data_IF_225452539513
#
_entry.id   IF_225452539513
#
_cell.length_a   1.000
_cell.length_b   1.000
_cell.length_c   1.000
_cell.angle_alpha   90.00
_cell.angle_beta   90.00
_cell.angle_gamma   90.00
#
_symmetry.space_group_name_H-M   'P 1'
#
loop_
_entity.id
_entity.type
_entity.pdbx_description
1 polymer ?
#
# COMPACT_ATOMS: atom_id res chain seq x y z
N UNK A 1 15.05 6.71 -7.55
CA UNK A 1 14.95 7.18 -6.13
C UNK A 1 14.45 5.72 -5.30
N UNK A 2 14.67 5.45 -4.26
CA UNK A 2 14.03 4.70 -3.01
C UNK A 2 12.81 5.23 -2.76
N UNK A 3 11.45 4.27 -2.98
CA UNK A 3 10.08 5.06 -2.68
C UNK A 3 10.02 4.76 -0.85
N UNK A 4 9.12 4.95 -0.37
CA UNK A 4 8.77 4.98 0.75
C UNK A 4 8.73 3.67 1.53
N UNK A 5 7.84 2.79 0.70
CA UNK A 5 7.49 1.12 0.80
C UNK A 5 8.85 0.96 0.82
N UNK A 6 10.08 1.28 -0.39
CA UNK A 6 11.46 0.46 -0.36
C UNK A 6 12.30 0.65 0.98
N UNK A 7 12.32 1.88 1.62
CA UNK A 7 12.85 2.42 2.54
C UNK A 7 12.19 1.39 3.96
N UNK A 8 10.54 1.36 4.04
CA UNK A 8 10.53 0.12 5.01
C UNK A 8 10.76 -1.07 5.11
N UNK A 9 11.12 -1.53 3.45
CA UNK A 9 11.21 -2.75 3.71
C UNK A 9 12.91 -2.73 3.94
N UNK A 10 13.61 -1.94 3.35
CA UNK A 10 14.79 -2.04 3.55
C UNK A 10 15.16 -2.02 5.43
N UNK A 11 14.26 -1.30 6.11
CA UNK A 11 14.24 -1.28 7.52
C UNK A 11 14.09 -2.50 7.99
N UNK A 12 13.17 -3.07 7.43
CA UNK A 12 12.66 -4.96 8.48
C UNK A 12 13.98 -5.53 7.72
N UNK A 13 14.45 -5.52 6.96
CA UNK A 13 15.74 -6.59 5.89
C UNK A 13 17.10 -6.21 7.13
N UNK A 14 16.82 -4.71 7.58
CA UNK A 14 18.19 -4.60 8.37
C UNK A 14 17.96 -4.82 9.91
N UNK A 15 16.94 -4.83 10.16
CA UNK A 15 16.72 -5.39 11.57
C UNK A 15 15.86 -6.75 11.88
N UNK A 16 16.43 -7.65 10.48
CA UNK A 16 16.49 -9.21 10.58
C UNK A 16 17.69 -9.49 9.86
N UNK A 17 18.48 -8.91 9.77
CA UNK A 17 20.09 -9.14 8.73
C UNK A 17 20.12 -9.92 8.04
N UNK A 18 18.73 -10.00 6.87
CA UNK A 18 18.41 -10.22 5.76
C UNK A 18 18.87 -9.45 4.73
N UNK A 19 19.43 -10.05 3.60
CA UNK A 19 19.77 -9.86 2.35
C UNK A 19 18.08 -9.56 1.13
N UNK A 20 18.34 -8.81 0.34
CA UNK A 20 17.64 -8.96 -0.77
C UNK A 20 16.59 -10.36 -1.11
N UNK A 21 17.80 -11.05 -1.08
CA UNK A 21 17.44 -12.87 -1.52
C UNK A 21 16.80 -13.17 -0.76
N UNK A 22 17.19 -13.18 0.59
CA UNK A 22 16.39 -13.99 1.65
C UNK A 22 15.01 -13.30 1.95
N UNK A 23 14.63 -11.68 1.80
CA UNK A 23 13.60 -11.43 1.14
C UNK A 23 12.57 -11.53 0.93
N UNK A 24 13.31 -12.29 -0.14
CA UNK A 24 12.63 -12.29 -1.83
C UNK A 24 12.16 -13.97 -1.98
N UNK A 25 12.74 -14.94 -1.37
CA UNK A 25 12.60 -16.11 -1.26
C UNK A 25 11.17 -15.94 0.02
N UNK A 26 11.66 -15.48 1.10
CA UNK A 26 9.96 -15.59 1.82
C UNK A 26 9.11 -15.24 1.18
N UNK A 27 9.23 -14.28 0.73
CA UNK A 27 8.15 -13.70 -0.59
C UNK A 27 7.05 -14.60 -1.22
N UNK A 28 7.93 -15.49 -2.14
CA UNK A 28 7.48 -16.24 -3.00
C UNK A 28 7.99 -15.18 -3.97
N UNK A 29 9.15 -14.23 -4.02
CA UNK A 29 9.38 -13.51 -5.48
C UNK A 29 10.69 -13.66 -5.41
N UNK A 30 10.96 -12.76 -7.10
CA UNK A 30 12.28 -12.81 -7.33
C UNK A 30 12.76 -11.70 -6.77
N UNK A 31 14.06 -11.62 -6.58
CA UNK A 31 15.06 -10.54 -6.22
C UNK A 31 14.90 -9.05 -6.75
N UNK A 32 14.62 -9.67 -8.61
CA UNK A 32 14.58 -8.50 -8.77
C UNK A 32 12.80 -7.89 -9.12
N UNK A 33 12.05 -8.86 -8.78
CA UNK A 33 10.91 -8.03 -8.39
C UNK A 33 10.38 -7.63 -7.05
N UNK A 34 11.21 -7.56 -5.99
CA UNK A 34 10.77 -6.85 -4.72
C UNK A 34 12.20 -5.10 -4.83
N UNK A 35 13.40 -5.55 -5.60
CA UNK A 35 13.93 -4.66 -6.27
C UNK A 35 13.08 -3.74 -6.98
N UNK A 36 12.58 -3.94 -7.85
CA UNK A 36 11.44 -2.89 -8.42
C UNK A 36 10.71 -2.48 -7.76
N UNK A 37 10.12 -3.16 -7.06
CA UNK A 37 9.19 -2.36 -6.15
C UNK A 37 9.79 -1.49 -4.89
N UNK A 38 11.40 -1.05 -4.52
CA UNK A 38 11.79 -0.39 -3.38
C UNK A 38 12.45 0.36 -4.30
N UNK A 39 12.84 0.36 -5.46
CA UNK A 39 13.17 1.50 -6.22
C UNK A 39 11.96 2.40 -7.14
N UNK A 40 10.39 1.53 -6.54
CA UNK A 40 9.29 2.32 -7.64
C UNK A 40 9.32 2.04 -9.02
N UNK A 41 9.85 0.98 -9.30
CA UNK A 41 9.85 0.73 -10.66
C UNK A 41 8.61 -0.16 -11.29
N UNK A 42 8.03 -0.98 -10.38
CA UNK A 42 7.27 -1.90 -9.91
C UNK A 42 6.03 -1.37 -8.54
N UNK A 43 4.87 -0.75 -9.24
CA UNK A 43 3.89 -1.14 -7.88
C UNK A 43 3.86 -2.62 -7.20
N UNK A 44 3.57 -2.08 -6.01
CA UNK A 44 3.17 -3.29 -5.18
C UNK A 44 1.77 -4.16 -5.80
N UNK A 45 1.56 -5.51 -5.53
CA UNK A 45 0.07 -5.96 -6.25
C UNK A 45 -0.26 -5.93 -4.64
N UNK A 46 -2.02 -5.99 -4.47
CA UNK A 46 -3.24 -5.99 -3.46
C UNK A 46 -2.09 -7.28 -2.87
N UNK A 47 -2.08 -7.27 -1.80
CA UNK A 47 -2.38 -8.30 -0.12
C UNK A 47 -0.39 -8.38 -0.72
N UNK A 48 0.54 -7.37 -0.92
CA UNK A 48 1.64 -7.29 -0.49
C UNK A 48 2.38 -7.23 0.56
N UNK A 49 1.84 -5.48 1.38
CA UNK A 49 1.80 -5.51 2.42
C UNK A 49 1.33 -6.38 3.58
N UNK A 50 0.34 -7.13 3.30
CA UNK A 50 -0.16 -8.14 4.26
C UNK A 50 0.70 -9.30 4.63
N UNK A 51 0.95 -9.58 2.93
CA UNK A 51 2.07 -10.59 2.99
C UNK A 51 2.99 -10.40 3.93
N UNK A 52 3.75 -9.69 3.54
CA UNK A 52 5.18 -8.49 4.30
C UNK A 52 4.92 -8.36 6.05
N UNK A 53 3.61 -7.91 6.58
CA UNK A 53 3.61 -7.89 7.70
C UNK A 53 3.04 -9.07 8.62
N UNK A 54 2.67 -10.40 7.58
CA UNK A 54 2.62 -11.55 8.47
C UNK A 54 3.89 -12.15 8.23
N UNK A 55 4.91 -12.06 7.66
CA UNK A 55 6.03 -12.69 7.26
C UNK A 55 6.61 -12.74 8.44
N UNK A 56 7.05 -11.16 8.37
CA UNK A 56 7.67 -10.71 9.28
C UNK A 56 7.32 -10.47 10.39
N UNK A 57 5.85 -11.02 11.43
CA UNK A 57 5.32 -10.59 12.27
C UNK A 57 5.77 -8.78 13.04
N UNK A 58 4.78 -8.04 11.98
CA UNK A 58 5.50 -7.08 12.04
C UNK A 58 4.60 -6.25 13.47
N UNK A 59 5.20 -5.32 14.46
CA UNK A 59 4.23 -4.82 15.28
C UNK A 59 3.37 -3.47 14.84
N UNK A 60 2.04 -3.26 15.32
CA UNK A 60 1.24 -2.20 14.86
C UNK A 60 1.51 -1.07 14.00
N UNK A 61 2.30 -0.41 14.32
CA UNK A 61 2.91 0.87 14.10
C UNK A 61 3.61 0.59 12.77
N UNK A 62 4.68 -0.75 12.42
CA UNK A 62 5.22 -0.57 11.61
C UNK A 62 4.30 -1.37 10.59
N UNK A 63 3.28 -2.02 10.78
CA UNK A 63 2.12 -2.39 10.04
C UNK A 63 1.65 -1.07 9.28
N UNK A 64 0.99 -0.17 9.95
CA UNK A 64 0.71 1.58 9.56
C UNK A 64 1.27 1.68 8.99
N UNK A 65 2.50 2.17 9.14
CA UNK A 65 3.76 2.89 8.19
C UNK A 65 4.37 1.95 7.14
N UNK A 66 3.91 0.09 6.81
CA UNK A 66 3.85 -0.08 5.57
C UNK A 66 3.11 -0.53 4.92
N UNK A 67 1.53 0.01 4.98
CA UNK A 67 0.26 0.40 4.36
C UNK A 67 0.27 1.47 3.85
N UNK A 68 0.47 2.39 4.61
CA UNK A 68 0.66 3.72 4.25
C UNK A 68 1.45 4.27 3.03
N UNK A 69 2.92 3.84 3.22
CA UNK A 69 4.29 3.30 2.38
C UNK A 69 3.24 2.46 1.01
N UNK A 70 2.85 1.01 1.11
CA UNK A 70 2.12 0.32 -0.01
C UNK A 70 1.19 1.64 -0.51
N UNK A 71 0.35 2.07 -0.13
CA UNK A 71 -0.66 3.16 -0.70
C UNK A 71 -0.30 4.41 -1.68
N UNK A 72 0.54 4.94 -0.87
CA UNK A 72 1.53 5.88 -1.72
C UNK A 72 2.42 5.20 -2.75
N UNK A 73 2.65 4.08 -2.67
CA UNK A 73 3.47 3.51 -3.87
C UNK A 73 2.53 2.66 -4.94
N UNK A 74 1.18 2.35 -5.20
CA UNK A 74 0.28 2.06 -5.93
C UNK A 74 -0.08 3.02 -6.72
N UNK A 75 -0.19 2.95 -8.10
CA UNK A 75 -0.71 4.13 -9.06
C UNK A 75 -2.27 3.54 -9.25
N UNK A 76 -2.95 2.78 -8.82
CA UNK A 76 -4.53 2.59 -8.87
C UNK A 76 -4.99 1.48 -7.83
N UNK A 77 -6.45 1.69 -7.47
CA UNK A 77 -7.18 0.74 -6.58
C UNK A 77 -8.15 0.13 -7.24
N UNK A 78 -8.53 -0.60 -6.91
CA UNK A 78 -9.68 -1.62 -7.39
C UNK A 78 -10.45 -1.29 -6.24
N UNK A 79 -11.81 -1.11 -6.63
CA UNK A 79 -13.03 -0.83 -5.37
C UNK A 79 -13.78 -2.03 -6.21
N UNK A 80 -14.74 -2.78 -5.18
CA UNK A 80 -15.57 -3.77 -5.64
C UNK A 80 -16.95 -3.53 -4.73
N UNK A 81 -17.78 -2.46 -5.09
CA UNK A 81 -18.80 -1.93 -4.31
C UNK A 81 -20.19 -3.46 -4.46
N UNK A 82 -20.64 -3.58 -3.19
CA UNK A 82 -21.75 -4.29 -3.10
C UNK A 82 -23.41 -3.51 -3.42
N UNK A 83 -23.26 -3.09 -3.54
CA UNK A 83 -24.69 -1.89 -3.64
C UNK A 83 -24.61 -1.17 -4.75
N UNK A 84 -25.95 -0.78 -5.07
CA UNK A 84 -26.06 -0.18 -6.00
C UNK A 84 -25.86 1.43 -6.19
N UNK A 85 -26.22 1.90 -5.00
CA UNK A 85 -25.16 3.28 -4.43
C UNK A 85 -24.09 3.32 -4.78
N UNK A 86 -23.26 2.27 -3.82
CA UNK A 86 -21.86 2.15 -3.77
C UNK A 86 -21.61 1.94 -4.78
N UNK A 87 -21.80 1.30 -5.96
CA UNK A 87 -21.49 1.44 -7.39
C UNK A 87 -21.81 2.76 -8.57
N UNK A 88 -22.70 3.33 -7.95
CA UNK A 88 -22.82 4.98 -8.47
C UNK A 88 -22.08 5.98 -7.66
N UNK A 89 -21.32 5.35 -6.80
CA UNK A 89 -20.77 6.55 -5.88
C UNK A 89 -19.18 6.01 -6.37
N UNK A 90 -18.84 4.65 -6.43
CA UNK A 90 -17.45 4.90 -6.68
C UNK A 90 -17.22 5.41 -8.26
N UNK A 91 -18.60 5.00 -8.97
CA UNK A 91 -18.29 5.20 -10.38
C UNK A 91 -18.59 7.17 -10.61
N UNK A 92 -18.82 7.58 -9.57
CA UNK A 92 -18.26 9.14 -9.38
C UNK A 92 -17.25 9.71 -9.38
N UNK A 93 -16.68 9.30 -8.02
CA UNK A 93 -15.52 8.95 -7.57
C UNK A 93 -14.34 8.69 -8.49
N UNK A 94 -14.29 8.34 -9.01
CA UNK A 94 -13.63 7.83 -10.30
C UNK A 94 -13.61 8.52 -11.40
N UNK A 95 -14.31 9.01 -12.03
CA UNK A 95 -14.50 10.34 -13.17
C UNK A 95 -13.88 11.51 -12.09
N UNK A 96 -14.07 11.91 -11.06
CA UNK A 96 -13.98 13.48 -10.45
C UNK A 96 -12.19 13.26 -9.31
N UNK A 97 -12.18 12.17 -9.52
CA UNK A 97 -11.09 11.77 -8.35
C UNK A 97 -9.86 12.98 -8.70
N UNK A 98 -9.45 13.16 -9.62
CA UNK A 98 -8.16 13.99 -10.13
C UNK A 98 -8.76 15.82 -10.04
N UNK A 99 -9.90 15.94 -10.00
CA UNK A 99 -10.44 17.28 -9.94
C UNK A 99 -11.21 17.58 -8.62
N UNK A 100 -11.27 16.72 -7.37
CA UNK A 100 -11.03 17.33 -6.18
C UNK A 100 -10.30 18.09 -5.69
N UNK A 101 -10.86 19.10 -5.03
CA UNK A 101 -9.35 19.90 -4.16
C UNK A 101 -9.11 19.66 -2.93
N UNK A 102 -8.16 19.87 -2.21
CA UNK A 102 -7.53 19.41 -0.89
C UNK A 102 -8.31 19.43 0.10
N UNK A 103 -9.50 20.47 0.31
CA UNK A 103 -10.33 20.69 1.11
C UNK A 103 -11.35 19.41 0.91
N UNK A 104 -12.18 19.11 -0.45
CA UNK A 104 -13.09 18.18 -0.92
C UNK A 104 -12.28 16.65 -0.09
N UNK A 105 -11.09 16.48 -0.76
CA UNK A 105 -10.26 15.39 -0.27
C UNK A 105 -10.19 15.00 1.09
N UNK A 106 -10.29 15.99 2.06
CA UNK A 106 -10.07 16.04 3.23
C UNK A 106 -11.44 15.74 3.49
N UNK A 107 -12.46 16.43 3.48
CA UNK A 107 -13.93 15.82 3.83
C UNK A 107 -14.32 14.90 3.40
N UNK A 108 -14.02 13.99 2.47
CA UNK A 108 -13.76 12.44 2.23
C UNK A 108 -13.21 11.86 3.11
N UNK A 109 -11.84 12.55 3.60
CA UNK A 109 -11.14 11.49 4.38
C UNK A 109 -12.15 11.33 5.50
N UNK A 110 -12.29 12.39 6.36
CA UNK A 110 -13.16 12.11 7.78
C UNK A 110 -14.30 11.66 7.76
N UNK A 111 -15.13 11.66 6.40
CA UNK A 111 -16.15 10.52 6.21
C UNK A 111 -15.49 9.31 6.69
N UNK A 112 -14.84 8.57 6.16
CA UNK A 112 -13.93 7.32 5.86
C UNK A 112 -13.15 6.63 6.94
N UNK A 113 -12.83 8.05 7.86
CA UNK A 113 -12.06 7.98 9.37
C UNK A 113 -13.70 7.40 10.48
N UNK A 114 -14.38 8.44 10.56
CA UNK A 114 -15.51 8.11 11.38
C UNK A 114 -16.41 6.62 11.28
N UNK A 115 -16.26 5.64 10.26
CA UNK A 115 -16.44 4.46 10.13
C UNK A 115 -15.68 3.38 11.20
N UNK A 116 -14.44 3.85 11.08
CA UNK A 116 -13.77 3.00 12.12
C UNK A 116 -13.72 2.92 13.36
N UNK A 117 -14.76 3.07 13.81
CA UNK A 117 -14.89 3.30 15.84
C UNK A 117 -16.35 2.47 16.03
#
# INVERSE_FOLDING_TARGET
MVTELGKELRKIRIDRDERLMDMADKLGKSSAFVSAIEVGKKSPPPGFEDAVAKIYELASDMVTKLYQAADRARKSFTIEPSSMLGRDTAGLLARRMNELSEEQLNEINEILRKMRE
#
